data_IF_327469601750
#
_entry.id   IF_327469601750
#
_cell.length_a   1.000
_cell.length_b   1.000
_cell.length_c   1.000
_cell.angle_alpha   90.00
_cell.angle_beta   90.00
_cell.angle_gamma   90.00
#
_symmetry.space_group_name_H-M   'P 1'
#
loop_
_entity.id
_entity.type
_entity.pdbx_description
1 polymer ?
#
# COMPACT_ATOMS: atom_id res chain seq x y z
N UNK A 1 17.16 -9.35 16.91
CA UNK A 1 16.94 -8.36 15.82
C UNK A 1 18.35 -8.96 15.17
N UNK A 2 18.06 -10.27 14.34
CA UNK A 2 19.25 -10.94 13.56
C UNK A 2 18.77 -11.76 11.91
N UNK A 3 17.35 -12.32 12.29
CA UNK A 3 16.32 -12.77 11.47
C UNK A 3 16.00 -12.13 9.66
N UNK A 4 16.55 -10.87 9.77
CA UNK A 4 16.06 -10.83 8.23
C UNK A 4 17.52 -10.53 7.00
N UNK A 5 18.61 -10.88 8.06
CA UNK A 5 19.72 -10.74 6.85
C UNK A 5 19.82 -12.46 6.44
N UNK A 6 19.45 -13.16 6.70
CA UNK A 6 20.11 -14.76 6.58
C UNK A 6 19.22 -14.89 5.63
N UNK A 7 17.44 -14.34 5.58
CA UNK A 7 16.28 -14.66 5.15
C UNK A 7 16.70 -14.42 3.52
N UNK A 8 16.94 -12.92 3.56
CA UNK A 8 17.58 -11.92 2.12
C UNK A 8 18.47 -13.24 1.42
N UNK A 9 19.58 -13.57 1.97
CA UNK A 9 20.25 -14.45 1.02
C UNK A 9 19.96 -16.03 0.51
N UNK A 10 18.92 -16.55 1.50
CA UNK A 10 18.73 -17.55 0.91
C UNK A 10 17.14 -17.51 0.05
N UNK A 11 16.60 -16.22 -0.52
CA UNK A 11 15.61 -16.12 -0.90
C UNK A 11 16.12 -15.80 -2.18
N UNK A 12 16.93 -15.05 -2.81
CA UNK A 12 17.84 -14.95 -3.65
C UNK A 12 18.29 -15.31 -4.41
N UNK A 13 18.83 -17.03 -4.39
CA UNK A 13 19.21 -17.63 -5.91
C UNK A 13 17.52 -18.29 -6.15
N UNK A 14 16.48 -18.55 -5.38
CA UNK A 14 15.61 -19.03 -5.35
C UNK A 14 14.90 -18.09 -6.58
N UNK A 15 14.31 -16.72 -6.35
CA UNK A 15 13.82 -15.79 -7.20
C UNK A 15 14.82 -15.63 -8.54
N UNK A 16 16.24 -15.65 -8.23
CA UNK A 16 16.98 -15.58 -9.78
C UNK A 16 16.71 -16.76 -10.27
N UNK A 17 16.45 -18.43 -9.99
CA UNK A 17 15.66 -19.25 -10.82
C UNK A 17 14.32 -19.58 -11.01
N UNK A 18 13.34 -18.39 -10.45
CA UNK A 18 12.32 -18.42 -10.38
C UNK A 18 11.66 -19.57 -10.20
N UNK A 19 11.97 -20.22 -9.27
CA UNK A 19 11.54 -21.12 -8.10
C UNK A 19 10.37 -20.90 -7.13
N UNK A 20 10.72 -19.37 -7.25
CA UNK A 20 10.01 -18.34 -6.35
C UNK A 20 9.33 -17.76 -6.68
N UNK A 21 7.59 -17.55 -6.40
CA UNK A 21 6.85 -16.46 -6.64
C UNK A 21 6.74 -15.59 -5.56
N UNK A 22 6.48 -13.89 -5.33
CA UNK A 22 6.32 -13.74 -4.32
C UNK A 22 5.78 -12.14 -5.14
N UNK A 23 5.23 -11.82 -4.05
CA UNK A 23 4.72 -9.99 -4.23
C UNK A 23 5.31 -9.51 -2.87
N UNK A 24 5.79 -8.35 -3.39
CA UNK A 24 6.63 -7.58 -1.92
C UNK A 24 5.95 -6.46 -2.17
N UNK A 25 5.89 -5.26 -0.93
CA UNK A 25 5.46 -3.95 -0.51
C UNK A 25 6.45 -3.38 -0.25
N UNK A 26 6.87 -2.22 -0.76
CA UNK A 26 7.67 -1.11 -0.61
C UNK A 26 7.34 0.38 -0.70
N UNK A 27 7.74 1.12 0.10
CA UNK A 27 8.25 2.59 -0.17
C UNK A 27 8.85 2.65 -1.79
N UNK A 28 8.67 3.91 -2.38
CA UNK A 28 9.64 4.61 -3.52
C UNK A 28 11.26 4.22 -3.42
N UNK A 29 11.07 4.84 -1.75
CA UNK A 29 12.70 4.96 -1.73
C UNK A 29 13.36 3.91 -1.09
N UNK A 30 12.86 3.31 -0.64
CA UNK A 30 13.09 1.59 -0.47
C UNK A 30 13.42 0.69 -1.52
N UNK A 31 12.52 0.56 -2.74
CA UNK A 31 12.29 0.32 -4.18
C UNK A 31 13.63 0.79 -4.22
N UNK A 32 14.13 2.15 -4.63
CA UNK A 32 15.72 2.35 -5.35
C UNK A 32 16.23 2.36 -4.64
N UNK A 33 16.07 2.37 -3.09
CA UNK A 33 17.41 1.79 -2.29
C UNK A 33 18.04 0.14 -2.21
N UNK A 34 17.30 -0.65 -2.40
CA UNK A 34 17.52 -1.72 -2.51
C UNK A 34 16.85 -3.39 -3.29
N UNK A 35 16.10 -2.71 -4.12
CA UNK A 35 15.91 -3.52 -5.44
C UNK A 35 17.10 -2.87 -6.88
N UNK A 36 15.88 -1.52 -6.94
CA UNK A 36 16.88 -1.12 -8.34
C UNK A 36 18.20 -0.87 -8.45
N UNK A 37 18.90 -1.58 -6.96
CA UNK A 37 20.38 -1.18 -7.15
C UNK A 37 21.17 -2.84 -7.16
N UNK A 38 20.46 -3.23 -7.41
CA UNK A 38 20.72 -5.14 -7.60
C UNK A 38 19.81 -5.37 -8.90
N UNK A 39 20.87 -5.55 -9.47
CA UNK A 39 20.60 -5.89 -11.49
C UNK A 39 20.10 -7.41 -11.53
N UNK A 40 20.38 -8.21 -10.23
CA UNK A 40 19.71 -9.86 -10.52
C UNK A 40 17.72 -9.26 -10.04
N UNK A 41 17.60 -8.77 -8.72
CA UNK A 41 16.23 -8.49 -8.56
C UNK A 41 15.52 -7.30 -9.53
N UNK A 42 16.00 -6.44 -9.70
CA UNK A 42 15.20 -5.04 -10.98
C UNK A 42 14.97 -6.09 -12.03
N UNK A 43 15.71 -7.14 -12.76
CA UNK A 43 14.87 -8.05 -13.68
C UNK A 43 14.24 -9.39 -13.23
N UNK A 44 13.93 -9.07 -12.12
CA UNK A 44 12.62 -10.31 -11.52
C UNK A 44 11.46 -10.26 -11.10
N UNK A 45 11.50 -9.14 -10.12
CA UNK A 45 10.45 -7.74 -10.15
C UNK A 45 10.43 -7.48 -11.33
N UNK A 46 8.72 -7.49 -11.77
CA UNK A 46 8.00 -6.08 -12.46
C UNK A 46 7.07 -4.89 -11.38
N UNK A 47 7.49 -3.92 -11.66
CA UNK A 47 7.53 -2.68 -11.02
C UNK A 47 5.60 -2.79 -11.04
N UNK A 48 5.00 -2.61 -10.52
CA UNK A 48 3.49 -1.98 -10.44
C UNK A 48 3.21 -1.11 -9.28
N UNK A 49 3.76 0.18 -10.19
CA UNK A 49 3.13 1.38 -9.01
C UNK A 49 1.53 1.84 -8.35
N UNK A 50 1.75 1.81 -7.32
CA UNK A 50 0.36 2.32 -6.84
C UNK A 50 0.38 3.35 -6.26
N UNK A 51 -0.14 4.51 -6.81
CA UNK A 51 -0.44 5.57 -6.23
C UNK A 51 -1.37 5.80 -5.34
N UNK A 52 -1.24 7.44 -5.01
CA UNK A 52 -2.66 7.71 -3.90
C UNK A 52 -3.93 7.53 -4.63
N UNK A 53 -5.13 6.76 -4.32
CA UNK A 53 -6.41 7.18 -4.89
C UNK A 53 -7.08 8.57 -5.44
N UNK A 54 -7.82 8.45 -5.78
CA UNK A 54 -8.10 9.83 -6.32
C UNK A 54 -9.46 10.40 -4.99
N UNK A 55 -9.83 11.41 -4.51
CA UNK A 55 -10.94 11.54 -3.98
C UNK A 55 -12.13 10.56 -4.08
N UNK A 56 -12.78 10.87 -5.20
CA UNK A 56 -13.30 10.02 -5.59
C UNK A 56 -13.64 8.33 -5.43
N UNK A 57 -12.20 7.86 -5.69
CA UNK A 57 -12.03 6.64 -5.62
C UNK A 57 -11.96 6.09 -4.11
N UNK A 58 -11.45 7.16 -3.30
CA UNK A 58 -11.43 6.92 -1.81
C UNK A 58 -12.92 6.82 -1.64
N UNK A 59 -13.73 7.87 -1.65
CA UNK A 59 -15.15 7.74 -1.57
C UNK A 59 -15.73 6.47 -1.36
N UNK A 60 -15.48 5.61 -2.99
CA UNK A 60 -16.18 4.67 -3.22
C UNK A 60 -15.42 3.71 -2.28
N UNK A 61 -14.11 3.54 -1.83
CA UNK A 61 -13.41 2.78 -0.88
C UNK A 61 -14.46 2.69 0.68
N UNK A 62 -14.57 3.93 1.08
CA UNK A 62 -14.84 4.40 2.65
C UNK A 62 -16.91 4.13 2.47
N UNK A 63 -17.34 4.01 1.16
CA UNK A 63 -18.84 3.07 1.24
C UNK A 63 -18.44 2.06 1.19
N UNK A 64 -17.93 1.29 0.75
CA UNK A 64 -17.73 -0.33 0.85
C UNK A 64 -16.84 -0.83 2.23
N UNK A 65 -16.56 0.22 2.79
CA UNK A 65 -15.85 0.06 4.07
C UNK A 65 -17.58 0.23 4.98
N UNK A 66 -18.27 0.78 4.54
CA UNK A 66 -19.12 1.69 6.13
C UNK A 66 -20.52 0.62 6.51
N UNK A 67 -20.64 -0.18 6.44
CA UNK A 67 -21.48 -1.05 6.87
C UNK A 67 -20.52 -1.73 7.94
N UNK A 68 -19.03 -2.22 7.81
CA UNK A 68 -18.29 -2.87 8.50
C UNK A 68 -17.94 -2.03 9.84
N UNK A 69 -17.95 -0.95 9.56
CA UNK A 69 -17.90 0.32 10.33
C UNK A 69 -18.81 0.91 11.49
N UNK A 70 -20.07 0.86 10.72
CA UNK A 70 -21.63 1.33 11.41
C UNK A 70 -21.66 0.24 12.31
N UNK A 71 -21.27 -1.13 12.09
CA UNK A 71 -21.46 -1.88 12.83
C UNK A 71 -20.32 -2.27 13.98
N UNK A 72 -19.48 -2.29 13.63
CA UNK A 72 -18.33 -1.73 14.70
C UNK A 72 -18.39 -0.62 15.68
N UNK A 73 -18.86 0.34 15.80
CA UNK A 73 -19.45 1.86 16.20
C UNK A 73 -20.75 1.81 16.76
N UNK A 74 -21.46 1.14 16.32
CA UNK A 74 -23.01 1.20 16.92
C UNK A 74 -23.31 2.39 16.30
N UNK A 75 -23.06 3.35 15.24
CA UNK A 75 -23.69 4.26 14.22
C UNK A 75 -24.06 4.04 13.64
N UNK A 76 -24.73 5.39 12.34
CA UNK A 76 -24.88 5.54 11.09
C UNK A 76 -23.98 6.89 10.82
N UNK A 77 -23.20 6.33 9.54
CA UNK A 77 -22.21 6.95 8.91
C UNK A 77 -23.29 7.80 7.63
N UNK A 78 -23.60 9.21 7.46
CA UNK A 78 -24.37 9.24 6.63
C UNK A 78 -23.13 9.69 5.25
N UNK A 79 -23.72 9.31 3.91
CA UNK A 79 -23.04 9.58 2.60
C UNK A 79 -22.24 10.65 2.48
N UNK A 80 -23.05 11.77 2.42
CA UNK A 80 -22.73 12.92 3.27
C UNK A 80 -21.20 13.09 3.82
N UNK A 81 -21.04 12.47 5.14
CA UNK A 81 -20.09 12.28 5.66
C UNK A 81 -18.63 11.91 5.78
N UNK A 82 -19.07 11.02 4.40
CA UNK A 82 -17.54 9.92 3.92
C UNK A 82 -17.32 10.60 2.74
N UNK A 83 -18.26 11.81 1.94
CA UNK A 83 -17.58 12.39 0.79
C UNK A 83 -16.77 13.48 1.62
N UNK A 84 -17.07 13.92 2.87
CA UNK A 84 -16.69 15.29 3.26
C UNK A 84 -15.29 15.04 3.86
N UNK A 85 -15.23 13.89 4.69
CA UNK A 85 -13.91 13.14 5.07
C UNK A 85 -12.96 13.26 4.38
N UNK A 86 -13.41 12.60 2.80
CA UNK A 86 -12.32 12.37 1.86
C UNK A 86 -12.09 13.75 1.47
N UNK A 87 -12.54 14.72 1.45
CA UNK A 87 -12.57 15.94 0.40
C UNK A 87 -11.62 17.03 1.64
N UNK A 88 -11.69 16.86 2.79
CA UNK A 88 -11.02 17.72 4.25
C UNK A 88 -9.65 17.21 4.38
N UNK A 89 -9.97 15.58 4.36
CA UNK A 89 -8.57 14.86 4.52
C UNK A 89 -7.40 15.02 3.30
N UNK A 90 -8.74 15.56 2.25
CA UNK A 90 -7.33 15.41 0.85
C UNK A 90 -6.49 17.02 1.18
N UNK A 91 -7.78 17.53 1.51
CA UNK A 91 -7.07 19.29 1.56
C UNK A 91 -6.04 19.64 2.62
N UNK A 92 -6.68 19.48 3.50
CA UNK A 92 -5.70 19.26 4.96
C UNK A 92 -5.34 19.19 5.51
N UNK A 93 -4.82 17.50 5.14
CA UNK A 93 -3.89 16.37 5.85
C UNK A 93 -2.71 16.44 4.55
N UNK A 94 -1.91 16.94 4.76
CA UNK A 94 -1.12 16.70 3.25
C UNK A 94 0.32 15.98 4.00
N UNK A 95 0.93 15.44 5.21
CA UNK A 95 1.45 14.79 5.33
C UNK A 95 1.12 13.23 5.07
N UNK A 96 0.07 12.89 4.70
CA UNK A 96 -0.24 11.06 4.68
C UNK A 96 -1.07 11.47 2.95
N UNK A 97 -1.70 10.30 2.94
CA UNK A 97 -2.34 9.85 1.93
C UNK A 97 -3.23 9.07 2.24
N UNK A 98 -4.55 9.25 1.08
CA UNK A 98 -5.31 8.67 1.08
C UNK A 98 -5.08 6.98 0.96
N UNK A 99 -5.62 6.08 0.78
CA UNK A 99 -7.05 6.10 1.54
C UNK A 99 -6.67 6.29 3.08
N UNK A 100 -5.64 6.27 3.68
CA UNK A 100 -5.16 6.07 4.92
C UNK A 100 -5.92 6.96 6.07
N UNK A 101 -5.51 8.55 5.38
CA UNK A 101 -6.21 9.54 6.22
C UNK A 101 -6.98 10.14 6.52
#
# INVERSE_FOLDING_TARGET
MNGAMDAGNLLKPMLGRGELRCIGATTLNEYRKYIEKDPALERRFQQVYCGQPSVEDTVSILRGLRERYELHHGVRISDSALVSAAILADRYITERFLPDK
#
